data_IF_263396376754
#
_entry.id   IF_263396376754
#
_cell.length_a   1.000
_cell.length_b   1.000
_cell.length_c   1.000
_cell.angle_alpha   90.00
_cell.angle_beta   90.00
_cell.angle_gamma   90.00
#
_symmetry.space_group_name_H-M   'P 1'
#
loop_
_entity.id
_entity.type
_entity.pdbx_description
1 polymer ?
#
# COMPACT_ATOMS: atom_id res chain seq x y z
N UNK A 1 13.93 -6.30 -1.94
CA UNK A 1 12.84 -5.43 -1.74
C UNK A 1 12.12 -4.49 -2.88
N UNK A 2 13.12 -4.29 -3.95
CA UNK A 2 12.82 -3.83 -5.28
C UNK A 2 11.31 -4.60 -6.04
N UNK A 3 11.84 -6.06 -6.07
CA UNK A 3 11.32 -7.25 -6.78
C UNK A 3 10.19 -7.36 -5.74
N UNK A 4 9.78 -7.06 -4.58
CA UNK A 4 8.21 -7.73 -3.39
C UNK A 4 7.85 -6.21 -3.90
N UNK A 5 8.05 -4.86 -4.48
CA UNK A 5 7.63 -3.61 -4.55
C UNK A 5 6.96 -3.71 -5.50
N UNK A 6 7.82 -4.48 -6.99
CA UNK A 6 6.91 -4.73 -8.49
C UNK A 6 5.97 -5.46 -8.19
N UNK A 7 5.90 -7.01 -7.80
CA UNK A 7 4.72 -7.60 -7.88
C UNK A 7 3.73 -6.90 -6.71
N UNK A 8 4.03 -6.52 -5.99
CA UNK A 8 2.86 -5.21 -4.69
C UNK A 8 2.41 -4.78 -6.17
N UNK A 9 3.62 -3.84 -6.90
CA UNK A 9 2.29 -2.81 -8.36
C UNK A 9 2.10 -3.47 -8.51
N UNK A 10 2.17 -4.94 -9.24
CA UNK A 10 1.17 -5.53 -10.04
C UNK A 10 -0.24 -5.75 -9.53
N UNK A 11 -0.12 -6.36 -8.12
CA UNK A 11 -1.06 -6.81 -7.73
C UNK A 11 -2.29 -5.47 -7.63
N UNK A 12 -1.41 -4.46 -7.10
CA UNK A 12 -2.52 -3.21 -7.34
C UNK A 12 -3.24 -2.72 -8.68
N UNK A 13 -2.79 -3.04 -9.49
CA UNK A 13 -3.62 -2.65 -10.92
C UNK A 13 -4.42 -3.68 -11.36
N UNK A 14 -4.83 -4.88 -10.16
CA UNK A 14 -5.40 -5.88 -10.64
C UNK A 14 -6.39 -5.98 -9.23
N UNK A 15 -6.90 -4.88 -8.66
CA UNK A 15 -7.65 -4.87 -7.50
C UNK A 15 -8.57 -4.62 -7.36
N UNK A 16 -9.32 -3.65 -8.74
CA UNK A 16 -10.53 -3.35 -9.15
C UNK A 16 -10.75 -4.58 -10.10
N UNK A 17 -10.08 -4.82 -11.21
CA UNK A 17 -10.16 -5.76 -12.12
C UNK A 17 -10.72 -5.12 -13.34
N UNK A 18 -10.50 -3.87 -13.08
CA UNK A 18 -10.78 -2.50 -14.03
C UNK A 18 -9.89 -2.60 -15.37
N UNK A 19 -10.20 -2.22 -16.75
CA UNK A 19 -8.97 -1.19 -16.87
C UNK A 19 -9.21 -0.12 -16.75
N UNK A 20 -8.16 0.77 -17.82
CA UNK A 20 -7.92 2.23 -17.42
C UNK A 20 -9.08 2.90 -17.56
N UNK A 21 -9.68 2.65 -18.62
CA UNK A 21 -10.93 3.54 -19.40
C UNK A 21 -12.05 3.50 -18.58
N UNK A 22 -12.36 2.40 -17.67
CA UNK A 22 -13.15 1.75 -17.17
C UNK A 22 -12.64 2.72 -15.48
N UNK A 23 -11.93 2.58 -15.24
CA UNK A 23 -11.45 3.31 -13.99
C UNK A 23 -11.89 5.17 -14.20
N UNK A 24 -11.56 5.60 -15.21
CA UNK A 24 -11.92 6.74 -15.29
C UNK A 24 -13.14 7.17 -15.76
N UNK A 25 -13.95 5.91 -16.14
CA UNK A 25 -15.50 6.04 -16.01
C UNK A 25 -16.02 6.10 -14.80
N UNK A 26 -15.70 5.15 -13.87
CA UNK A 26 -15.70 5.49 -12.06
C UNK A 26 -15.49 7.52 -12.08
N UNK A 27 -16.68 7.72 -11.69
CA UNK A 27 -16.69 8.94 -10.68
C UNK A 27 -16.64 8.35 -9.42
N UNK A 28 -15.06 7.88 -9.25
CA UNK A 28 -14.84 7.80 -7.97
C UNK A 28 -14.97 8.74 -6.73
N UNK A 29 -15.82 8.70 -6.36
CA UNK A 29 -16.37 9.74 -5.27
C UNK A 29 -15.42 9.37 -4.32
N UNK A 30 -14.30 10.05 -4.13
CA UNK A 30 -13.11 9.62 -2.65
C UNK A 30 -14.27 9.91 -1.56
N UNK A 31 -14.48 8.31 -1.32
CA UNK A 31 -14.18 7.65 0.65
C UNK A 31 -13.10 8.70 0.92
N UNK A 32 -13.56 8.78 2.15
CA UNK A 32 -11.96 9.54 3.10
C UNK A 32 -11.58 7.95 3.90
N UNK A 33 -10.14 7.30 2.93
CA UNK A 33 -9.87 6.31 3.42
C UNK A 33 -8.71 6.99 4.52
N UNK A 34 -9.31 6.98 6.05
CA UNK A 34 -8.73 7.31 6.80
C UNK A 34 -7.86 6.14 7.47
N UNK A 35 -6.45 6.91 7.48
CA UNK A 35 -5.44 5.87 7.95
C UNK A 35 -4.55 5.60 6.93
N UNK A 36 -4.95 6.01 5.96
CA UNK A 36 -3.72 5.59 4.36
C UNK A 36 -2.81 6.48 4.31
N UNK A 37 -1.65 6.11 4.18
CA UNK A 37 -0.67 6.97 4.48
C UNK A 37 -0.82 8.05 2.98
N UNK A 38 -0.73 9.71 3.19
CA UNK A 38 -0.77 10.34 2.22
C UNK A 38 0.91 10.66 2.07
N UNK A 39 0.99 10.54 0.58
CA UNK A 39 2.89 10.56 0.00
C UNK A 39 2.57 12.06 -0.33
N UNK A 40 3.49 13.30 0.27
CA UNK A 40 3.83 14.43 -0.25
C UNK A 40 5.21 14.30 0.00
N UNK A 41 5.76 13.77 -1.37
CA UNK A 41 7.34 14.27 -1.73
C UNK A 41 7.27 14.77 -2.55
N UNK A 42 8.54 15.41 -2.12
CA UNK A 42 8.64 16.43 -3.48
C UNK A 42 10.33 15.92 -3.88
N UNK A 43 11.07 15.98 -5.10
CA UNK A 43 11.98 15.67 -5.54
C UNK A 43 13.34 15.86 -4.74
N UNK A 44 13.25 17.21 -4.01
CA UNK A 44 14.42 17.79 -3.18
C UNK A 44 14.43 16.83 -1.88
N UNK A 45 12.78 16.05 -1.09
CA UNK A 45 13.01 15.55 0.39
C UNK A 45 13.90 14.00 -0.44
N UNK A 46 14.19 13.47 -1.39
CA UNK A 46 14.72 12.75 -2.07
C UNK A 46 16.51 12.68 -1.80
N UNK A 47 16.89 13.93 -1.36
CA UNK A 47 18.59 14.22 -1.41
C UNK A 47 19.05 14.02 -0.33
N UNK A 48 18.13 14.11 1.17
CA UNK A 48 18.11 14.11 2.28
C UNK A 48 17.90 12.72 2.99
N UNK A 49 17.57 11.69 2.28
CA UNK A 49 16.96 10.95 2.76
C UNK A 49 17.80 9.83 3.74
N UNK A 50 17.76 9.62 4.97
CA UNK A 50 18.15 8.58 5.94
C UNK A 50 18.02 7.28 6.10
N UNK A 51 18.45 6.19 5.93
CA UNK A 51 18.42 4.74 5.92
C UNK A 51 17.78 4.18 6.70
N UNK A 52 17.64 5.14 8.16
CA UNK A 52 16.91 4.43 9.27
C UNK A 52 15.74 4.84 9.05
N UNK A 53 15.24 6.03 8.95
CA UNK A 53 14.51 6.85 8.64
C UNK A 53 13.25 6.69 7.86
N UNK A 54 14.10 6.47 6.91
CA UNK A 54 13.72 5.89 5.25
C UNK A 54 13.29 4.38 5.37
N UNK A 55 13.76 3.82 6.24
CA UNK A 55 13.18 2.11 6.45
C UNK A 55 12.03 2.40 7.27
N UNK A 56 12.54 2.76 8.26
CA UNK A 56 11.22 2.89 9.46
C UNK A 56 9.96 3.33 8.75
N UNK A 57 10.14 4.53 7.68
CA UNK A 57 8.71 5.02 7.45
C UNK A 57 8.08 4.36 6.13
N UNK A 58 8.67 3.52 5.57
CA UNK A 58 8.10 2.27 4.55
C UNK A 58 8.04 1.16 5.53
N UNK A 59 8.30 0.99 6.43
CA UNK A 59 7.68 -0.30 7.75
C UNK A 59 6.28 0.53 8.23
N UNK A 60 5.93 1.42 8.03
CA UNK A 60 5.01 1.93 9.18
C UNK A 60 3.72 2.13 8.43
N UNK A 61 4.00 2.60 6.78
CA UNK A 61 3.22 2.25 5.75
C UNK A 61 3.11 1.26 5.40
N UNK A 62 4.18 -0.06 5.09
CA UNK A 62 3.95 -1.74 4.49
C UNK A 62 2.35 -1.77 5.71
N UNK A 63 2.54 -1.34 7.17
CA UNK A 63 1.94 -2.05 8.28
C UNK A 63 0.13 -1.33 7.95
N UNK A 64 -0.06 -0.14 7.64
CA UNK A 64 -1.03 0.42 7.22
C UNK A 64 -1.83 0.11 6.15
N UNK A 65 -0.94 -0.60 5.05
CA UNK A 65 -1.71 -1.26 3.84
C UNK A 65 -1.83 -2.63 3.94
N UNK A 66 -1.18 -3.50 5.21
CA UNK A 66 -1.82 -4.42 5.49
C UNK A 66 -3.17 -4.58 6.12
N UNK A 67 -3.41 -3.90 6.92
CA UNK A 67 -4.58 -3.12 7.39
C UNK A 67 -5.96 -3.26 6.57
N UNK A 68 -5.72 -2.51 5.53
CA UNK A 68 -6.63 -1.78 4.48
C UNK A 68 -6.77 -3.30 3.72
N UNK A 69 -5.93 -4.11 3.16
CA UNK A 69 -5.58 -4.55 2.14
C UNK A 69 -6.17 -5.81 2.80
N UNK A 70 -6.19 -6.58 3.87
CA UNK A 70 -6.77 -7.18 4.14
C UNK A 70 -8.27 -7.55 4.95
N UNK A 71 -8.47 -5.58 5.17
CA UNK A 71 -10.20 -5.63 5.36
C UNK A 71 -10.69 -5.41 3.94
N UNK A 72 -10.19 -4.80 3.09
CA UNK A 72 -10.94 -5.20 1.28
C UNK A 72 -10.86 -6.29 0.82
N UNK A 73 -10.25 -7.18 1.29
CA UNK A 73 -10.06 -8.80 0.88
C UNK A 73 -11.22 -9.45 1.23
N UNK A 74 -11.48 -9.36 2.61
CA UNK A 74 -12.95 -9.68 3.33
C UNK A 74 -14.15 -8.88 3.08
N UNK A 75 -14.45 -7.50 2.79
CA UNK A 75 -15.48 -6.50 2.13
C UNK A 75 -15.53 -7.25 0.39
N UNK A 76 -14.83 -7.72 -0.22
CA UNK A 76 -14.57 -8.57 -1.35
C UNK A 76 -15.62 -9.43 -1.13
N UNK A 77 -14.96 -10.29 -0.43
CA UNK A 77 -15.40 -11.82 -0.66
C UNK A 77 -17.07 -12.06 -0.01
N UNK A 78 -17.65 -10.58 1.13
CA UNK A 78 -18.74 -10.62 1.57
C UNK A 78 -19.73 -10.39 0.45
N UNK A 79 -18.99 -9.51 -0.49
CA UNK A 79 -20.60 -9.46 -1.93
C UNK A 79 -20.31 -9.92 -2.97
N UNK A 80 -19.42 -11.19 -2.89
CA UNK A 80 -19.51 -12.21 -3.76
C UNK A 80 -17.93 -11.52 -5.27
N UNK A 81 -17.15 -10.35 -4.89
CA UNK A 81 -16.60 -10.16 -5.61
C UNK A 81 -14.99 -10.63 -6.09
N UNK A 82 -14.25 -10.68 -7.27
CA UNK A 82 -13.01 -11.73 -6.74
C UNK A 82 -12.10 -10.76 -6.32
N UNK A 83 -11.68 -11.56 -5.53
CA UNK A 83 -10.71 -10.92 -4.97
C UNK A 83 -9.21 -11.86 -4.44
N UNK A 84 -8.75 -12.51 -5.61
CA UNK A 84 -7.45 -13.04 -5.64
C UNK A 84 -6.18 -12.18 -5.85
N UNK A 85 -6.24 -11.28 -6.51
CA UNK A 85 -5.11 -9.91 -6.48
C UNK A 85 -5.28 -9.53 -5.53
N UNK A 86 -5.86 -9.22 -4.58
CA UNK A 86 -6.15 -8.49 -3.24
C UNK A 86 -5.47 -9.50 -2.18
N UNK A 87 -5.45 -10.62 -2.35
CA UNK A 87 -5.14 -12.18 -1.33
C UNK A 87 -3.66 -11.84 -1.57
N UNK A 88 -3.03 -11.85 -3.40
CA UNK A 88 -1.54 -11.60 -3.48
C UNK A 88 -0.96 -10.36 -3.26
N UNK A 89 -1.67 -8.67 -3.13
CA UNK A 89 -1.31 -7.87 -2.83
C UNK A 89 -1.10 -7.97 -1.08
N UNK A 90 -1.82 -8.66 -0.21
CA UNK A 90 -1.96 -9.05 0.69
C UNK A 90 -0.83 -9.99 1.25
N UNK A 91 -0.55 -10.83 0.72
CA UNK A 91 0.46 -11.80 1.43
C UNK A 91 1.82 -11.20 0.67
N UNK A 92 1.91 -10.25 -0.54
CA UNK A 92 3.45 -9.41 -0.90
C UNK A 92 3.85 -8.47 0.16
N UNK A 93 2.67 -7.50 0.58
CA UNK A 93 2.77 -6.72 1.98
C UNK A 93 3.14 -7.60 3.23
N UNK A 94 2.64 -8.71 3.34
CA UNK A 94 3.60 -9.70 4.45
C UNK A 94 5.07 -9.71 4.35
N UNK A 95 5.35 -10.09 3.39
CA UNK A 95 6.78 -10.29 3.11
C UNK A 95 7.46 -8.72 2.64
N UNK A 96 7.19 -7.97 2.20
CA UNK A 96 8.02 -7.00 2.50
C UNK A 96 7.61 -6.20 3.88
N UNK A 97 6.91 -6.55 4.34
CA UNK A 97 6.76 -5.98 5.93
C UNK A 97 8.06 -6.94 7.23
N UNK A 98 8.20 -7.73 6.77
CA UNK A 98 9.13 -8.99 7.13
C UNK A 98 10.35 -8.73 6.47
N UNK A 99 10.66 -8.57 5.06
CA UNK A 99 11.98 -7.88 5.19
C UNK A 99 12.24 -6.67 5.66
N UNK A 100 11.34 -5.46 5.90
CA UNK A 100 11.75 -4.35 6.06
C UNK A 100 12.30 -4.54 7.87
N UNK A 101 11.34 -5.19 8.58
CA UNK A 101 11.71 -5.24 10.18
C UNK A 101 12.88 -6.46 10.05
N UNK A 102 13.50 -7.35 9.21
CA UNK A 102 15.12 -7.84 9.77
C UNK A 102 16.05 -6.72 9.18
N UNK A 103 15.80 -5.96 8.33
CA UNK A 103 16.57 -4.64 7.80
C UNK A 103 17.14 -3.91 8.70
N UNK A 104 15.55 -3.47 9.57
CA UNK A 104 15.99 -2.66 10.40
C UNK A 104 16.38 -3.10 11.60
N UNK A 105 16.32 -4.22 12.10
CA UNK A 105 17.07 -4.97 13.01
C UNK A 105 18.43 -5.20 12.43
N UNK A 106 18.71 -5.10 11.68
CA UNK A 106 20.10 -5.12 10.95
C UNK A 106 21.54 -3.44 11.26
N UNK A 107 20.72 -3.14 11.40
CA UNK A 107 20.66 -1.61 11.60
C UNK A 107 21.14 -1.32 13.09
N UNK A 108 20.42 -2.00 13.84
CA UNK A 108 20.57 -1.70 15.29
C UNK A 108 19.18 -0.97 15.75
N UNK A 109 18.41 -0.76 14.52
CA UNK A 109 17.17 0.33 14.97
C UNK A 109 15.95 -0.78 15.38
N UNK A 110 15.47 0.03 16.63
CA UNK A 110 14.30 -0.01 17.28
C UNK A 110 13.03 -0.41 16.02
N UNK A 111 12.12 -1.04 15.85
CA UNK A 111 10.69 -1.36 15.23
C UNK A 111 9.87 -0.02 15.69
N UNK A 112 9.61 0.79 14.55
CA UNK A 112 8.65 1.51 15.24
C UNK A 112 7.37 0.49 15.16
N UNK A 113 6.15 1.77 16.39
CA UNK A 113 5.05 0.80 16.09
C UNK A 113 4.32 0.68 15.64
N UNK A 114 3.65 -0.08 14.97
CA UNK A 114 2.07 -0.25 14.41
C UNK A 114 1.56 0.54 14.31
N UNK A 115 1.33 1.32 13.22
CA UNK A 115 -0.07 2.54 13.45
C UNK A 115 -1.40 2.46 13.64
N UNK A 116 -1.74 2.70 14.49
CA UNK A 116 -3.64 2.69 15.24
C UNK A 116 -3.99 2.21 14.10
N UNK A 117 -4.95 1.33 13.93
CA UNK A 117 -5.62 0.55 13.00
C UNK A 117 -6.94 1.80 13.14
N UNK A 118 -7.53 2.08 11.59
CA UNK A 118 -8.04 3.28 11.48
C UNK A 118 -9.70 3.12 12.35
N UNK A 119 -10.23 4.40 12.82
CA UNK A 119 -11.32 4.25 13.47
C UNK A 119 -12.02 3.80 13.43
N UNK A 120 -12.84 3.84 11.76
CA UNK A 120 -13.85 2.58 10.80
C UNK A 120 -13.13 2.94 9.65
N UNK A 121 -14.22 1.74 9.16
CA UNK A 121 -13.69 1.25 7.51
C UNK A 121 -14.87 1.86 6.88
N UNK A 122 -14.92 2.04 5.00
CA UNK A 122 -15.94 2.53 4.63
C UNK A 122 -17.02 1.19 4.72
N UNK A 123 -18.57 1.18 4.81
CA UNK A 123 -19.57 0.04 4.48
C UNK A 123 -19.29 -0.04 3.19
N UNK A 124 -19.17 -1.76 3.12
CA UNK A 124 -19.29 -2.12 1.31
C UNK A 124 -20.61 -3.00 1.45
N UNK A 125 -21.54 -2.77 1.24
CA UNK A 125 -23.33 -3.39 1.14
C UNK A 125 -22.94 -3.45 -0.40
N UNK A 126 -22.77 -2.83 -1.68
CA UNK A 126 -22.61 -3.86 -2.75
C UNK A 126 -21.58 -3.59 -3.53
N UNK A 127 -21.73 -4.67 -4.91
CA UNK A 127 -20.54 -5.07 -5.63
C UNK A 127 -19.72 -3.20 -6.40
N UNK A 128 -20.57 -2.88 -6.28
CA UNK A 128 -20.67 -1.30 -6.79
C UNK A 128 -19.55 -0.49 -5.78
N UNK A 129 -19.95 -0.57 -4.19
CA UNK A 129 -19.35 0.03 -3.21
C UNK A 129 -17.68 -0.62 -3.21
N UNK A 130 -17.73 -1.55 -3.13
CA UNK A 130 -16.30 -2.85 -3.34
C UNK A 130 -15.57 -2.55 -4.40
N UNK A 131 -16.09 -2.01 -5.47
CA UNK A 131 -15.42 -1.64 -7.31
C UNK A 131 -14.87 -0.21 -6.42
N UNK A 132 -15.59 0.57 -5.99
CA UNK A 132 -15.34 2.25 -5.97
C UNK A 132 -13.89 1.87 -4.91
N UNK A 133 -14.64 1.00 -3.52
CA UNK A 133 -13.17 1.26 -2.69
C UNK A 133 -11.86 0.79 -3.01
N UNK A 134 -12.08 -0.38 -3.87
CA UNK A 134 -10.55 -1.22 -4.62
C UNK A 134 -10.34 -0.15 -5.02
N UNK A 135 -10.77 0.58 -6.22
CA UNK A 135 -9.76 1.78 -7.30
C UNK A 135 -9.59 2.52 -6.51
N UNK A 136 -9.72 3.23 -5.13
CA UNK A 136 -9.31 4.02 -4.21
C UNK A 136 -7.71 3.51 -3.79
N UNK A 137 -8.32 2.33 -3.02
CA UNK A 137 -7.12 1.57 -2.71
C UNK A 137 -5.72 1.32 -3.42
N UNK A 138 -6.39 0.71 -4.65
CA UNK A 138 -5.41 0.57 -5.93
C UNK A 138 -4.35 1.77 -6.28
N UNK A 139 -5.66 2.98 -6.15
CA UNK A 139 -4.58 3.69 -6.74
C UNK A 139 -3.36 4.41 -5.19
N UNK A 140 -3.97 4.50 -4.29
CA UNK A 140 -2.87 4.78 -3.22
C UNK A 140 -1.40 3.83 -2.92
N UNK A 141 -2.12 2.57 -3.24
CA UNK A 141 -0.70 1.29 -2.96
C UNK A 141 -0.13 1.13 -4.43
N UNK A 142 -0.77 1.66 -5.47
CA UNK A 142 0.36 2.46 -6.85
C UNK A 142 0.87 3.36 -5.97
N UNK A 143 0.95 4.63 -5.65
CA UNK A 143 1.76 5.44 -5.13
C UNK A 143 2.40 5.37 -4.29
N UNK A 144 2.31 4.59 -2.97
CA UNK A 144 3.29 4.08 -2.74
C UNK A 144 4.29 3.19 -2.86
N UNK A 145 3.98 2.08 -4.13
CA UNK A 145 4.77 1.40 -4.48
C UNK A 145 5.78 2.14 -5.19
N UNK A 146 5.37 3.33 -6.25
CA UNK A 146 6.19 4.11 -6.82
C UNK A 146 7.33 4.93 -6.19
N UNK A 147 6.79 5.69 -4.73
CA UNK A 147 7.41 6.32 -4.14
C UNK A 147 8.19 5.49 -3.21
N UNK A 148 8.15 3.96 -2.66
CA UNK A 148 8.77 2.84 -2.34
C UNK A 148 10.01 2.63 -2.90
N UNK A 149 9.44 2.48 -4.11
CA UNK A 149 11.22 2.39 -5.56
C UNK A 149 11.59 3.34 -5.67
N UNK A 150 10.82 4.49 -5.61
CA UNK A 150 12.13 5.32 -5.43
C UNK A 150 12.87 5.91 -4.02
N UNK A 151 12.22 6.09 -3.23
CA UNK A 151 13.31 5.78 -1.98
C UNK A 151 14.49 4.71 -1.97
N UNK A 152 13.88 2.98 -2.05
CA UNK A 152 14.66 2.00 -2.23
C UNK A 152 16.13 2.18 -2.98
N UNK A 153 15.61 2.86 -4.29
CA UNK A 153 16.64 3.27 -5.20
C UNK A 153 17.55 4.72 -4.96
N UNK A 154 17.47 5.46 -4.79
CA UNK A 154 17.84 6.19 -3.61
C UNK A 154 19.08 5.99 -2.61
N UNK A 155 18.62 4.93 -1.70
CA UNK A 155 18.86 4.50 -0.65
C UNK A 155 20.42 3.86 -1.41
N UNK A 156 20.00 2.91 -2.33
CA UNK A 156 21.12 1.85 -2.69
C UNK A 156 22.02 2.50 -3.39
N UNK A 157 21.96 3.59 -4.09
CA UNK A 157 22.66 4.68 -5.02
C UNK A 157 24.02 5.61 -3.88
N UNK A 158 23.21 6.17 -2.55
CA UNK A 158 23.81 6.68 -1.22
C UNK A 158 24.49 5.53 -0.98
N UNK A 159 24.26 4.06 -0.54
CA UNK A 159 25.02 3.38 0.93
C UNK A 159 25.40 1.92 -0.34
#
# INVERSE_FOLDING_TARGET
MELEVDLLLRFSKELHSLNETEVQALAVTQLPLQGLPRFHHTAADFTALKLNESLAQLYVYTQSFKVYVAWLKTAQDRVGMPSKSTGGASAQLHTLSDRLSASLQQINEELPQSPPPPPSFPLVSTTFDGLNVSAQVAQQLQTFCYWSKQVLRTLERQF
#
